data_IF_194296740693
#
_entry.id   IF_194296740693
#
_cell.length_a   1.000
_cell.length_b   1.000
_cell.length_c   1.000
_cell.angle_alpha   90.00
_cell.angle_beta   90.00
_cell.angle_gamma   90.00
#
_symmetry.space_group_name_H-M   'P 1'
#
loop_
_entity.id
_entity.type
_entity.pdbx_description
1 polymer ?
#
# COMPACT_ATOMS: atom_id res chain seq x y z
N UNK A 1 -0.93 8.34 12.50
CA UNK A 1 -1.92 7.61 13.42
C UNK A 1 -3.32 8.13 12.47
N UNK A 2 -4.11 7.01 12.21
CA UNK A 2 -5.30 7.22 11.24
C UNK A 2 -6.66 8.15 12.44
N UNK A 3 -7.34 9.07 12.47
CA UNK A 3 -8.41 9.82 13.17
C UNK A 3 -9.44 9.19 13.68
N UNK A 4 -9.88 8.03 13.14
CA UNK A 4 -11.27 7.01 13.24
C UNK A 4 -11.38 6.70 14.68
N UNK A 5 -9.72 6.66 15.42
CA UNK A 5 -10.09 6.08 17.14
C UNK A 5 -10.19 7.18 18.00
N UNK A 6 -11.06 7.41 17.94
CA UNK A 6 -11.32 8.70 19.48
C UNK A 6 -11.51 7.82 20.74
N UNK A 7 -10.50 7.55 21.23
CA UNK A 7 -10.08 6.98 22.77
C UNK A 7 -8.75 7.22 23.10
N UNK A 8 -7.97 6.98 22.66
CA UNK A 8 -6.71 7.39 23.57
C UNK A 8 -5.80 7.64 22.76
N UNK A 9 -5.15 8.99 23.06
CA UNK A 9 -4.19 9.51 22.39
C UNK A 9 -2.82 8.45 22.00
N UNK A 10 -2.13 8.21 20.58
CA UNK A 10 -0.60 7.70 21.11
C UNK A 10 0.14 8.35 21.35
N UNK A 11 1.34 7.82 22.63
CA UNK A 11 2.45 8.74 23.25
C UNK A 11 3.21 7.93 22.96
N UNK A 12 4.67 8.82 22.56
CA UNK A 12 5.72 8.27 22.11
C UNK A 12 6.52 9.24 23.53
N UNK A 13 7.54 7.69 23.87
CA UNK A 13 8.54 8.17 25.01
C UNK A 13 10.04 7.85 24.47
N UNK A 14 10.54 9.01 24.66
CA UNK A 14 11.95 9.33 24.39
C UNK A 14 13.11 8.63 25.16
N UNK A 15 14.23 8.61 25.05
CA UNK A 15 15.59 9.00 26.28
C UNK A 15 15.29 10.00 26.93
N UNK A 16 15.28 9.42 28.33
CA UNK A 16 15.42 10.53 29.51
C UNK A 16 16.19 11.81 28.95
N UNK A 17 17.46 11.38 28.68
CA UNK A 17 18.65 12.44 28.13
C UNK A 17 18.32 13.35 26.64
N UNK A 18 16.80 13.12 26.30
CA UNK A 18 16.56 13.99 25.52
C UNK A 18 15.02 14.99 26.19
N UNK A 19 15.39 16.63 25.95
CA UNK A 19 14.27 17.32 25.93
C UNK A 19 13.32 16.92 24.86
N UNK A 20 12.38 17.48 24.79
CA UNK A 20 11.48 17.44 23.87
C UNK A 20 10.47 19.09 23.50
N UNK A 21 10.85 19.06 22.54
CA UNK A 21 10.25 20.49 21.74
C UNK A 21 8.74 20.10 21.00
N UNK A 22 7.66 20.07 21.34
CA UNK A 22 6.95 19.55 20.19
C UNK A 22 5.75 20.51 19.68
N UNK A 23 5.72 20.63 18.38
CA UNK A 23 4.50 21.37 17.76
C UNK A 23 3.37 20.40 17.77
N UNK A 24 2.16 21.28 17.92
CA UNK A 24 0.54 20.75 17.47
C UNK A 24 0.63 19.86 16.52
N UNK A 25 -0.02 18.61 16.48
CA UNK A 25 -0.40 17.91 15.89
C UNK A 25 -1.11 18.36 14.58
N UNK A 26 -0.71 18.04 13.07
CA UNK A 26 -1.37 18.65 11.91
C UNK A 26 -2.03 17.29 11.25
N UNK A 27 -3.33 17.71 11.05
CA UNK A 27 -3.84 17.11 9.85
C UNK A 27 -3.58 16.72 8.25
N UNK A 28 -3.00 15.75 8.00
CA UNK A 28 -2.69 15.48 6.87
C UNK A 28 -3.48 14.11 6.44
N UNK A 29 -4.58 14.49 5.40
CA UNK A 29 -5.51 13.56 5.03
C UNK A 29 -6.36 12.64 6.00
N UNK A 30 -5.95 11.54 5.98
CA UNK A 30 -6.47 10.62 7.26
C UNK A 30 -5.60 10.53 8.08
N UNK A 31 -4.67 11.24 8.75
CA UNK A 31 -3.55 10.68 9.22
C UNK A 31 -3.41 12.04 10.22
N UNK A 32 -2.63 11.97 11.38
CA UNK A 32 -2.33 13.04 12.44
C UNK A 32 -1.14 12.98 12.24
N UNK A 33 -0.03 14.15 11.74
CA UNK A 33 1.34 13.71 12.05
C UNK A 33 1.94 14.95 12.79
N UNK A 34 2.53 14.55 13.62
CA UNK A 34 3.30 15.18 14.96
C UNK A 34 4.79 15.44 14.46
N UNK A 35 4.89 16.60 14.73
CA UNK A 35 6.83 16.97 14.79
C UNK A 35 6.97 17.14 16.08
N UNK A 36 7.80 16.85 16.43
CA UNK A 36 8.67 16.82 17.76
C UNK A 36 10.55 17.19 17.25
N UNK A 37 11.10 18.45 17.92
CA UNK A 37 12.45 19.00 17.94
C UNK A 37 12.69 17.89 18.86
N UNK A 38 13.71 17.26 19.30
CA UNK A 38 14.79 16.38 19.99
C UNK A 38 15.84 17.48 20.48
N UNK A 39 16.43 17.67 21.73
CA UNK A 39 17.63 18.35 22.25
C UNK A 39 17.84 17.27 22.87
N UNK A 40 18.92 16.46 22.59
CA UNK A 40 19.06 15.12 23.39
C UNK A 40 21.15 15.77 23.94
N UNK A 41 21.56 15.62 25.09
CA UNK A 41 22.67 15.30 25.45
C UNK A 41 23.85 14.67 25.18
N UNK A 42 23.35 13.37 24.24
CA UNK A 42 23.52 12.66 23.63
C UNK A 42 23.06 12.01 22.13
N UNK A 43 23.99 10.86 21.15
CA UNK A 43 23.32 10.80 20.30
C UNK A 43 21.49 9.55 20.77
N UNK A 44 21.00 9.57 19.57
CA UNK A 44 20.03 8.69 19.74
C UNK A 44 20.48 7.36 19.46
N UNK A 45 21.21 7.36 18.32
CA UNK A 45 21.57 6.06 17.86
C UNK A 45 22.06 5.00 19.46
N UNK A 46 21.24 4.01 18.70
CA UNK A 46 21.38 2.34 20.03
C UNK A 46 20.46 3.25 21.09
N UNK A 47 19.40 4.08 21.29
CA UNK A 47 18.67 4.61 21.95
C UNK A 47 17.31 3.50 21.33
N UNK A 48 16.46 3.18 22.24
CA UNK A 48 14.97 2.94 22.38
C UNK A 48 13.61 3.81 22.06
N UNK A 49 13.16 3.97 21.00
CA UNK A 49 12.08 5.04 21.72
C UNK A 49 10.57 4.19 21.57
N UNK A 50 9.86 4.32 22.36
CA UNK A 50 8.70 3.17 22.82
C UNK A 50 7.15 3.96 22.21
N UNK A 51 5.71 3.63 21.59
CA UNK A 51 4.59 4.55 21.67
C UNK A 51 3.76 3.28 22.50
N UNK A 52 3.26 4.02 23.07
CA UNK A 52 1.78 3.66 23.66
C UNK A 52 0.73 3.60 23.37
N UNK A 53 -0.28 2.89 23.93
CA UNK A 53 -1.62 3.33 23.15
C UNK A 53 -2.13 3.10 21.74
N UNK A 54 -1.12 2.29 20.83
CA UNK A 54 -1.52 2.38 19.41
C UNK A 54 -2.56 1.36 19.30
N UNK A 55 -3.80 1.42 18.98
CA UNK A 55 -4.88 0.33 18.53
C UNK A 55 -4.45 -0.40 18.07
N UNK A 56 -5.20 -2.01 17.67
CA UNK A 56 -4.89 -2.40 17.23
C UNK A 56 -4.83 -2.98 15.53
N UNK A 57 -5.30 -1.93 14.94
CA UNK A 57 -5.89 -1.70 13.46
C UNK A 57 -4.67 -0.17 13.06
N UNK A 58 -3.73 0.23 13.99
CA UNK A 58 -2.87 1.46 13.80
C UNK A 58 -2.09 0.86 13.62
N UNK A 59 -0.64 1.22 12.74
CA UNK A 59 0.30 1.51 12.39
C UNK A 59 0.78 2.67 12.66
N UNK A 60 2.06 2.77 13.34
CA UNK A 60 2.33 4.61 13.70
C UNK A 60 4.00 4.31 13.01
N UNK A 61 4.36 5.46 12.15
CA UNK A 61 5.37 5.49 11.44
C UNK A 61 6.25 6.61 11.91
N UNK A 62 7.35 6.04 12.51
CA UNK A 62 8.81 6.97 12.86
C UNK A 62 9.87 7.58 12.26
N UNK A 63 9.42 8.61 11.70
CA UNK A 63 11.05 9.14 11.00
C UNK A 63 11.58 9.87 11.78
N UNK A 64 12.80 10.16 11.96
CA UNK A 64 13.68 10.83 12.59
C UNK A 64 14.91 11.13 11.88
N UNK A 65 15.16 12.65 12.17
CA UNK A 65 16.26 13.33 11.21
C UNK A 65 17.02 13.78 12.11
N UNK A 66 18.48 13.16 12.00
CA UNK A 66 19.61 13.57 12.87
C UNK A 66 20.19 14.86 12.42
N UNK A 67 20.81 15.91 13.08
CA UNK A 67 21.52 17.05 12.62
C UNK A 67 22.66 16.54 11.85
N UNK A 68 23.01 15.56 11.82
CA UNK A 68 23.68 15.26 10.57
C UNK A 68 23.26 14.89 9.27
N UNK A 69 21.58 15.30 9.04
CA UNK A 69 20.92 14.70 7.88
C UNK A 69 20.57 13.83 7.90
N UNK A 70 21.60 12.62 8.05
CA UNK A 70 20.72 11.00 8.67
C UNK A 70 19.15 11.12 9.20
N UNK A 71 18.42 10.16 8.22
CA UNK A 71 17.22 9.88 8.40
C UNK A 71 16.98 8.05 8.57
N UNK A 72 16.61 8.26 10.09
CA UNK A 72 15.88 6.53 10.50
C UNK A 72 14.48 6.86 10.25
N UNK A 73 14.23 5.19 9.87
CA UNK A 73 12.63 5.57 9.59
C UNK A 73 12.21 3.80 10.20
N UNK A 74 11.28 4.09 10.96
CA UNK A 74 10.76 2.95 11.70
C UNK A 74 8.74 2.45 11.71
N UNK A 75 9.02 0.91 11.48
CA UNK A 75 7.44 0.85 11.85
C UNK A 75 7.31 0.52 12.98
N UNK A 76 5.93 1.05 13.81
CA UNK A 76 5.26 0.44 15.02
C UNK A 76 4.17 -0.09 15.23
N UNK A 77 3.63 -0.86 15.84
CA UNK A 77 2.41 -1.69 16.03
C UNK A 77 1.98 -2.23 17.32
N UNK A 78 0.83 -2.46 17.69
CA UNK A 78 0.69 -3.16 19.30
C UNK A 78 1.80 -4.55 19.52
N UNK A 79 2.11 -5.11 18.59
CA UNK A 79 2.77 -6.30 18.86
C UNK A 79 4.81 -5.49 19.11
N UNK A 80 5.08 -4.53 18.13
CA UNK A 80 6.43 -4.15 18.12
C UNK A 80 6.18 -2.59 18.66
N UNK A 81 5.64 -2.32 20.06
CA UNK A 81 5.50 -0.73 20.50
C UNK A 81 6.67 -0.38 20.35
N UNK A 82 8.02 -0.89 20.84
CA UNK A 82 9.26 -0.21 20.65
C UNK A 82 10.16 -0.42 19.38
N UNK A 83 11.29 0.58 19.41
CA UNK A 83 12.14 0.45 18.00
C UNK A 83 13.64 1.03 18.41
N UNK A 84 14.21 0.30 18.88
CA UNK A 84 16.06 0.71 18.60
C UNK A 84 16.21 1.34 17.67
N UNK A 85 17.13 2.66 17.79
CA UNK A 85 17.59 3.49 16.68
C UNK A 85 18.89 2.61 16.48
N UNK A 86 19.21 2.20 15.13
CA UNK A 86 19.80 1.55 14.89
C UNK A 86 21.65 2.19 14.80
N UNK A 87 22.61 1.55 15.42
CA UNK A 87 24.11 2.55 15.57
C UNK A 87 24.58 3.16 14.38
N UNK A 88 24.29 2.30 12.83
CA UNK A 88 24.83 2.33 11.48
C UNK A 88 23.85 2.75 10.84
N UNK A 89 23.78 3.64 9.74
CA UNK A 89 22.46 3.69 8.73
C UNK A 89 21.98 2.44 8.23
N UNK A 90 20.95 2.22 8.73
CA UNK A 90 20.40 0.93 8.02
C UNK A 90 18.96 1.25 7.22
N UNK A 91 19.97 1.26 5.94
CA UNK A 91 18.51 0.69 4.60
C UNK A 91 17.48 0.01 4.84
N UNK A 92 16.47 -0.13 5.23
CA UNK A 92 15.75 -0.74 5.08
C UNK A 92 14.28 -0.94 3.96
N UNK A 93 15.37 -1.32 2.93
CA UNK A 93 14.33 -1.71 2.18
C UNK A 93 13.19 -2.92 2.00
N UNK A 94 13.48 -3.54 3.19
CA UNK A 94 12.50 -4.98 3.45
C UNK A 94 11.79 -4.35 4.35
N UNK A 95 11.28 -3.15 4.96
CA UNK A 95 10.41 -2.35 5.64
C UNK A 95 9.27 -2.59 4.30
N UNK A 96 9.81 -1.81 3.28
CA UNK A 96 8.51 -1.62 2.12
C UNK A 96 8.20 -2.70 1.03
N UNK A 97 9.10 -3.78 1.07
CA UNK A 97 8.42 -4.24 0.72
C UNK A 97 7.17 -5.33 0.91
N UNK A 98 7.55 -5.33 2.62
CA UNK A 98 6.46 -5.95 3.91
C UNK A 98 4.99 -4.94 3.58
N UNK A 99 5.31 -3.78 3.62
CA UNK A 99 4.30 -2.77 3.31
C UNK A 99 3.75 -2.71 2.10
N UNK A 100 4.47 -3.02 1.13
CA UNK A 100 3.54 -3.27 -0.15
C UNK A 100 2.78 -4.75 -0.04
N UNK A 101 2.96 -5.71 0.55
CA UNK A 101 2.10 -6.60 0.57
C UNK A 101 1.52 -6.81 1.21
N UNK A 102 1.18 -5.67 2.49
CA UNK A 102 0.34 -5.33 3.57
C UNK A 102 -0.80 -4.70 2.73
N UNK A 103 -0.43 -3.41 2.28
CA UNK A 103 -1.30 -2.28 1.19
C UNK A 103 -2.00 -3.25 0.40
N UNK A 104 -1.28 -4.42 -0.62
CA UNK A 104 -2.09 -5.43 -1.48
C UNK A 104 -2.91 -6.20 -0.18
N UNK A 105 -2.53 -6.51 0.42
CA UNK A 105 -3.65 -7.72 1.35
C UNK A 105 -5.05 -6.81 1.78
N UNK A 106 -4.51 -5.31 2.20
CA UNK A 106 -5.63 -4.71 3.49
C UNK A 106 -6.35 -3.47 2.07
N UNK A 107 -6.08 -3.84 0.93
CA UNK A 107 -6.74 -3.32 -0.63
C UNK A 107 -8.05 -3.75 -1.12
N UNK A 108 -8.91 -3.94 -0.59
CA UNK A 108 -9.81 -4.57 -1.20
C UNK A 108 -10.14 -4.73 -2.92
N UNK A 109 -9.54 -3.14 -2.94
CA UNK A 109 -9.78 -3.06 -4.61
C UNK A 109 -8.81 -3.48 -5.31
N UNK A 110 -7.70 -4.28 -4.87
CA UNK A 110 -6.62 -4.79 -5.61
C UNK A 110 -6.49 -6.09 -5.97
N UNK A 111 -7.60 -6.74 -4.45
CA UNK A 111 -7.66 -8.33 -4.50
C UNK A 111 -9.09 -8.27 -5.17
N UNK A 112 -9.83 -7.64 -5.32
CA UNK A 112 -10.80 -7.53 -6.33
C UNK A 112 -10.56 -7.66 -7.74
N UNK A 113 -9.85 -6.47 -8.23
CA UNK A 113 -9.24 -6.52 -9.57
C UNK A 113 -8.59 -7.78 -9.94
N UNK A 114 -8.00 -8.64 -9.01
CA UNK A 114 -7.08 -9.65 -8.94
C UNK A 114 -7.80 -10.55 -9.55
N UNK A 115 -9.31 -10.79 -9.13
CA UNK A 115 -9.90 -12.36 -8.91
C UNK A 115 -10.73 -11.68 -10.25
N UNK A 116 -11.12 -10.59 -10.72
CA UNK A 116 -11.99 -10.06 -12.13
C UNK A 116 -11.01 -10.42 -13.24
N UNK A 117 -9.94 -9.97 -13.32
CA UNK A 117 -8.50 -10.01 -13.88
C UNK A 117 -8.21 -11.33 -14.50
N UNK A 118 -7.77 -12.33 -13.74
CA UNK A 118 -8.22 -13.89 -13.87
C UNK A 118 -9.10 -14.39 -14.30
N UNK A 119 -10.39 -14.57 -14.41
CA UNK A 119 -11.70 -14.70 -14.89
C UNK A 119 -11.57 -14.77 -16.55
N UNK A 120 -10.68 -13.35 -16.63
CA UNK A 120 -10.32 -12.80 -18.36
C UNK A 120 -9.39 -13.14 -19.12
N UNK A 121 -8.48 -13.79 -18.64
CA UNK A 121 -7.10 -14.48 -18.73
C UNK A 121 -7.31 -15.45 -19.08
N UNK A 122 -6.46 -16.23 -19.57
CA UNK A 122 -5.75 -17.66 -19.67
C UNK A 122 -4.79 -18.31 -19.69
N UNK A 123 -4.06 -18.74 -19.08
CA UNK A 123 -2.88 -19.44 -18.68
C UNK A 123 -1.88 -18.57 -17.83
N UNK A 124 -1.19 -19.10 -16.97
CA UNK A 124 -0.65 -18.77 -16.38
C UNK A 124 0.64 -17.43 -16.36
N UNK A 125 1.68 -17.85 -17.65
CA UNK A 125 2.46 -16.50 -18.52
C UNK A 125 1.45 -15.46 -18.79
N UNK A 126 0.47 -15.78 -19.28
CA UNK A 126 -0.60 -14.41 -19.31
C UNK A 126 -1.29 -13.80 -17.76
N UNK A 127 -1.50 -14.74 -16.81
CA UNK A 127 -1.78 -13.79 -15.79
C UNK A 127 0.28 -13.06 -14.93
N UNK A 128 1.16 -13.97 -15.27
CA UNK A 128 2.03 -12.91 -14.47
C UNK A 128 2.15 -11.66 -15.48
N UNK A 129 2.40 -11.98 -16.46
CA UNK A 129 2.66 -10.85 -18.02
C UNK A 129 1.68 -9.52 -17.39
N UNK A 130 0.41 -9.89 -17.30
CA UNK A 130 -0.54 -8.97 -16.97
C UNK A 130 -1.05 -8.25 -16.10
N UNK A 131 -0.32 -8.79 -14.72
CA UNK A 131 0.10 -8.51 -13.50
C UNK A 131 1.60 -7.88 -13.31
N UNK A 132 2.47 -8.11 -14.03
CA UNK A 132 4.16 -7.03 -14.22
C UNK A 132 3.47 -5.89 -14.74
N UNK A 133 2.93 -6.04 -15.70
CA UNK A 133 2.33 -4.48 -16.79
C UNK A 133 1.23 -4.12 -15.54
N UNK A 134 0.83 -4.09 -14.69
CA UNK A 134 -0.02 -3.44 -13.84
C UNK A 134 0.89 -2.94 -12.98
N UNK A 135 1.98 -3.23 -12.16
CA UNK A 135 2.71 -2.92 -10.84
C UNK A 135 3.89 -2.02 -11.64
N UNK A 136 3.67 -2.38 -13.26
CA UNK A 136 4.91 -1.05 -13.45
C UNK A 136 4.24 0.30 -13.93
N UNK A 137 2.82 -0.10 -14.51
CA UNK A 137 2.29 1.38 -14.12
C UNK A 137 1.95 1.79 -13.06
N UNK A 138 1.31 0.93 -12.17
CA UNK A 138 1.09 1.19 -10.76
C UNK A 138 2.78 2.33 -10.49
N UNK A 139 3.55 1.70 -10.32
CA UNK A 139 4.97 2.12 -10.08
C UNK A 139 5.36 3.66 -10.69
N UNK A 140 5.11 3.59 -11.87
CA UNK A 140 5.15 5.14 -12.42
C UNK A 140 4.43 6.16 -11.98
N UNK A 141 3.19 5.90 -11.80
CA UNK A 141 2.30 7.01 -11.21
C UNK A 141 2.42 7.12 -9.93
N UNK A 142 2.69 6.33 -9.10
CA UNK A 142 3.13 6.22 -7.91
C UNK A 142 4.29 6.97 -7.33
N UNK A 143 5.24 6.81 -8.52
CA UNK A 143 6.19 7.80 -8.48
C UNK A 143 6.30 9.10 -8.97
N UNK A 144 5.23 9.54 -9.68
CA UNK A 144 5.04 10.58 -10.12
C UNK A 144 4.40 11.81 -9.46
N UNK A 145 3.03 10.85 -8.46
CA UNK A 145 2.75 11.49 -7.39
C UNK A 145 3.66 11.65 -6.07
N UNK A 146 4.25 10.57 -5.69
CA UNK A 146 5.37 11.16 -4.63
C UNK A 146 6.43 12.15 -4.76
N UNK A 147 6.69 12.01 -5.97
CA UNK A 147 7.74 13.42 -6.74
C UNK A 147 7.10 14.46 -6.46
N UNK A 148 5.72 14.58 -6.38
CA UNK A 148 4.96 15.50 -6.59
C UNK A 148 4.48 16.39 -7.95
N UNK A 149 4.74 15.55 -8.97
CA UNK A 149 4.96 15.62 -10.33
C UNK A 149 3.32 15.51 -11.20
N UNK A 150 2.72 14.92 -10.33
CA UNK A 150 1.35 14.70 -10.05
C UNK A 150 0.06 14.84 -8.84
N UNK A 151 -0.65 15.40 -9.26
CA UNK A 151 -1.48 15.62 -7.86
C UNK A 151 -3.30 15.83 -8.61
N UNK A 152 -3.79 14.39 -7.86
CA UNK A 152 -5.54 14.53 -7.35
C UNK A 152 -5.89 14.61 -6.41
N UNK A 153 -7.21 14.88 -6.01
CA UNK A 153 -7.88 15.09 -5.08
C UNK A 153 -8.12 13.79 -4.76
N UNK A 154 -7.42 12.67 -3.69
CA UNK A 154 -7.76 11.41 -3.16
C UNK A 154 -9.45 11.05 -3.73
N UNK A 155 -10.19 11.77 -3.38
CA UNK A 155 -11.75 11.35 -3.92
C UNK A 155 -11.89 10.66 -5.09
N UNK A 156 -11.27 11.72 -6.16
CA UNK A 156 -11.76 11.18 -7.32
C UNK A 156 -10.67 10.36 -7.92
N UNK A 157 -9.57 9.89 -7.34
CA UNK A 157 -8.36 9.09 -7.58
C UNK A 157 -9.65 7.34 -7.26
N UNK A 158 -9.89 7.63 -6.10
CA UNK A 158 -10.85 6.53 -5.53
C UNK A 158 -12.03 5.82 -6.35
N UNK A 159 -12.77 6.98 -6.68
CA UNK A 159 -13.85 7.30 -7.83
C UNK A 159 -13.69 6.38 -9.34
N UNK A 160 -12.48 6.77 -9.21
CA UNK A 160 -11.66 6.26 -10.71
C UNK A 160 -11.46 5.21 -10.55
N UNK A 161 -11.06 4.53 -9.98
CA UNK A 161 -10.53 2.84 -9.38
C UNK A 161 -11.67 1.95 -8.74
N UNK A 162 -12.66 2.58 -8.38
CA UNK A 162 -13.96 2.17 -8.65
C UNK A 162 -14.31 2.04 -9.72
N UNK A 163 -14.67 2.63 -10.58
CA UNK A 163 -15.52 2.67 -11.52
C UNK A 163 -14.49 1.55 -12.32
N UNK A 164 -13.36 1.27 -12.22
CA UNK A 164 -12.51 0.21 -13.19
C UNK A 164 -12.74 -1.15 -12.86
N UNK A 165 -13.09 -1.06 -11.35
CA UNK A 165 -13.70 -2.57 -10.55
C UNK A 165 -15.09 -3.12 -11.26
N UNK A 166 -15.86 -1.83 -11.58
CA UNK A 166 -17.07 -2.22 -12.15
C UNK A 166 -17.17 -2.43 -13.41
N UNK A 167 -16.12 -1.92 -14.07
CA UNK A 167 -16.04 -2.02 -15.40
C UNK A 167 -15.25 -3.67 -15.84
N UNK A 168 -14.62 -4.14 -14.93
CA UNK A 168 -14.22 -5.03 -14.77
C UNK A 168 -15.20 -6.04 -14.76
N UNK A 169 -16.36 -5.93 -13.73
CA UNK A 169 -17.34 -6.71 -13.23
C UNK A 169 -18.18 -7.06 -14.15
N UNK A 170 -18.43 -5.79 -15.48
CA UNK A 170 -19.32 -5.98 -16.55
C UNK A 170 -18.64 -6.74 -17.18
N UNK A 171 -17.19 -7.09 -17.76
CA UNK A 171 -16.50 -7.56 -18.70
C UNK A 171 -16.80 -9.19 -18.39
N UNK A 172 -16.41 -9.13 -16.99
CA UNK A 172 -16.43 -11.40 -16.33
C UNK A 172 -17.68 -11.44 -16.49
N UNK A 173 -18.64 -10.65 -16.32
CA UNK A 173 -20.27 -11.20 -16.71
C UNK A 173 -20.50 -11.35 -18.38
N UNK A 174 -20.12 -11.05 -18.97
CA UNK A 174 -20.16 -11.13 -20.51
C UNK A 174 -19.76 -12.21 -20.86
N UNK A 175 -18.75 -12.70 -19.82
CA UNK A 175 -17.74 -14.49 -20.20
C UNK A 175 -16.94 -13.80 -21.29
N UNK A 176 -16.62 -12.71 -22.19
CA UNK A 176 -15.87 -12.48 -22.97
C UNK A 176 -14.32 -12.50 -23.00
N UNK A 177 -13.90 -13.61 -22.90
CA UNK A 177 -12.05 -13.56 -23.05
C UNK A 177 -11.21 -12.47 -23.56
N UNK A 178 -10.60 -11.40 -23.11
CA UNK A 178 -9.75 -11.01 -23.81
C UNK A 178 -8.86 -11.40 -24.99
N UNK A 179 -9.79 -11.30 -25.86
CA UNK A 179 -8.63 -12.03 -27.21
C UNK A 179 -7.73 -11.36 -27.60
N UNK A 180 -6.66 -9.95 -27.32
CA UNK A 180 -5.36 -10.03 -27.73
C UNK A 180 -4.78 -9.19 -26.68
N UNK A 181 -5.04 -7.90 -25.87
CA UNK A 181 -3.83 -7.64 -25.03
C UNK A 181 -4.97 -7.32 -23.97
N UNK A 182 -5.23 -8.09 -22.57
CA UNK A 182 -5.46 -7.53 -21.36
C UNK A 182 -4.16 -7.14 -20.19
N UNK A 183 -2.86 -7.21 -20.76
CA UNK A 183 -1.87 -6.75 -20.75
C UNK A 183 -1.95 -4.90 -20.27
N UNK A 184 -2.82 -4.61 -21.72
CA UNK A 184 -2.77 -3.04 -21.97
C UNK A 184 -3.58 -2.68 -21.17
N UNK A 185 -4.87 -3.83 -21.09
CA UNK A 185 -6.31 -2.65 -19.75
C UNK A 185 -5.56 -2.90 -18.40
N UNK A 186 -4.92 -3.90 -18.24
CA UNK A 186 -4.29 -4.01 -16.96
C UNK A 186 -3.24 -2.75 -17.00
N UNK A 187 -2.54 -2.51 -17.39
CA UNK A 187 -1.26 -0.95 -17.76
C UNK A 187 -2.08 -0.31 -17.61
N UNK A 188 -3.22 0.49 -18.23
CA UNK A 188 -4.10 1.21 -17.73
C UNK A 188 -4.31 1.82 -17.01
N UNK A 189 -5.40 0.64 -16.17
CA UNK A 189 -5.73 0.47 -14.40
C UNK A 189 -4.54 0.32 -13.94
N UNK A 190 -3.43 0.20 -14.05
CA UNK A 190 -2.23 -0.05 -12.71
C UNK A 190 -2.04 1.51 -12.69
N UNK A 191 -1.98 2.55 -13.50
CA UNK A 191 -1.80 4.03 -13.86
C UNK A 191 -2.48 4.46 -13.16
N UNK A 192 -4.17 4.73 -13.48
CA UNK A 192 -4.62 4.60 -12.28
C UNK A 192 -4.51 4.54 -11.02
N UNK A 193 -4.25 3.36 -10.80
CA UNK A 193 -4.26 3.04 -9.08
C UNK A 193 -3.23 3.11 -8.13
N UNK A 194 -2.68 3.62 -8.88
CA UNK A 194 -0.83 4.25 -8.80
C UNK A 194 -0.91 5.82 -8.24
N UNK A 195 -1.96 6.75 -8.50
CA UNK A 195 -2.26 7.79 -8.24
C UNK A 195 -2.63 7.93 -6.72
N UNK A 196 -3.42 6.62 -6.62
CA UNK A 196 -4.63 6.58 -4.91
C UNK A 196 -3.66 6.70 -3.88
N UNK A 197 -2.33 6.29 -3.81
CA UNK A 197 -1.26 5.70 -2.28
C UNK A 197 -0.52 6.49 -2.27
N UNK A 198 -0.13 7.71 -3.27
CA UNK A 198 1.00 8.82 -3.17
C UNK A 198 0.83 9.50 -1.94
N UNK A 199 -0.41 9.99 -1.34
CA UNK A 199 -0.86 10.69 -0.33
C UNK A 199 -0.40 9.94 1.33
N UNK A 200 -0.17 8.43 0.82
CA UNK A 200 0.09 7.83 1.96
C UNK A 200 1.96 7.80 2.55
N UNK A 201 2.60 7.76 1.46
CA UNK A 201 3.10 7.88 0.90
C UNK A 201 4.61 9.49 1.22
N UNK A 202 3.85 10.35 0.85
CA UNK A 202 4.36 12.26 1.07
C UNK A 202 4.98 12.00 2.24
N UNK A 203 3.99 11.26 3.22
CA UNK A 203 3.60 12.31 4.37
C UNK A 203 4.79 11.94 5.24
N UNK A 204 5.90 10.95 5.18
CA UNK A 204 6.94 10.05 5.21
C UNK A 204 8.30 11.20 6.06
N UNK A 205 8.50 11.54 4.74
CA UNK A 205 9.80 12.73 4.91
C UNK A 205 10.68 12.18 4.83
N UNK A 206 10.90 10.84 4.06
CA UNK A 206 12.01 10.23 3.31
C UNK A 206 12.86 10.62 2.39
N UNK A 207 14.56 10.82 2.45
CA UNK A 207 15.19 11.80 1.66
C UNK A 207 14.89 11.57 0.32
N UNK A 208 15.55 11.78 -0.81
CA UNK A 208 14.97 11.85 -1.70
C UNK A 208 16.22 10.75 -2.58
N UNK A 209 16.93 10.38 -2.12
CA UNK A 209 17.83 9.21 -2.88
C UNK A 209 17.39 7.94 -2.38
N UNK A 210 16.38 7.56 -1.08
CA UNK A 210 16.50 6.72 -0.39
C UNK A 210 14.68 5.99 -0.99
N UNK A 211 14.49 7.05 -1.31
CA UNK A 211 12.77 7.42 -2.05
C UNK A 211 12.50 6.21 -3.26
N UNK A 212 13.37 6.47 -3.91
CA UNK A 212 13.27 5.94 -5.46
C UNK A 212 13.82 3.97 -5.01
N UNK A 213 14.48 4.02 -3.69
CA UNK A 213 14.84 2.08 -3.31
C UNK A 213 13.65 1.78 -2.81
N UNK A 214 12.97 2.80 -1.86
CA UNK A 214 11.63 2.44 -0.96
C UNK A 214 10.41 2.21 -1.98
N UNK A 215 10.21 3.05 -3.27
CA UNK A 215 9.46 2.80 -4.12
C UNK A 215 9.44 1.72 -4.76
N UNK A 216 10.65 1.31 -5.52
CA UNK A 216 10.92 -0.32 -5.53
C UNK A 216 10.58 -1.16 -5.30
N UNK A 217 11.00 -1.35 -3.46
CA UNK A 217 10.77 -2.63 -2.56
C UNK A 217 9.14 -2.79 -2.77
N UNK A 218 8.91 -1.53 -2.15
CA UNK A 218 7.09 -1.53 -2.28
C UNK A 218 6.41 -2.25 -3.47
N UNK A 219 6.46 -1.75 -4.31
CA UNK A 219 6.27 -2.16 -5.91
C UNK A 219 6.53 -3.92 -5.84
N UNK A 220 8.25 -4.07 -5.70
CA UNK A 220 8.10 -5.74 -5.61
C UNK A 220 7.14 -5.97 -4.51
N UNK A 221 7.20 -5.88 -3.50
CA UNK A 221 6.17 -5.97 -2.55
C UNK A 221 4.20 -6.74 -2.73
N UNK A 222 4.69 -5.46 -3.60
CA UNK A 222 3.59 -5.45 -4.05
C UNK A 222 2.76 -6.74 -5.51
N UNK A 223 3.80 -6.77 -6.36
CA UNK A 223 3.73 -7.76 -7.07
C UNK A 223 3.75 -9.14 -6.58
N UNK A 224 5.02 -8.99 -5.96
CA UNK A 224 5.11 -10.59 -4.59
C UNK A 224 3.91 -11.14 -4.67
N UNK A 225 2.66 -10.09 -3.55
CA UNK A 225 1.80 -10.11 -3.11
C UNK A 225 0.54 -10.94 -4.01
N UNK A 226 0.42 -10.43 -5.12
CA UNK A 226 -0.17 -10.51 -6.66
C UNK A 226 0.23 -11.47 -7.14
N UNK A 227 1.42 -12.09 -7.00
CA UNK A 227 2.11 -13.08 -7.93
C UNK A 227 1.58 -14.48 -6.94
N UNK A 228 1.59 -14.58 -5.70
CA UNK A 228 1.06 -15.30 -4.41
C UNK A 228 -0.75 -15.60 -4.43
N UNK A 229 -1.45 -14.57 -5.00
CA UNK A 229 -2.90 -15.02 -5.00
C UNK A 229 -3.02 -15.67 -6.48
N UNK A 230 -2.37 -15.64 -7.19
CA UNK A 230 -2.43 -16.21 -8.80
C UNK A 230 -2.81 -17.22 -8.94
N UNK A 231 -2.18 -18.27 -8.25
CA UNK A 231 -2.43 -19.66 -7.83
C UNK A 231 -3.36 -20.12 -7.22
N UNK A 232 -3.81 -19.38 -5.92
CA UNK A 232 -4.46 -19.61 -5.28
C UNK A 232 -6.32 -19.30 -5.82
N UNK A 233 -6.48 -18.37 -6.51
CA UNK A 233 -7.80 -17.52 -7.37
C UNK A 233 -7.52 -18.51 -8.34
N UNK A 234 -6.66 -18.74 -9.15
CA UNK A 234 -7.03 -19.81 -10.24
C UNK A 234 -6.59 -21.31 -10.26
N UNK A 235 -6.63 -21.63 -9.19
CA UNK A 235 -7.16 -23.12 -8.31
C UNK A 235 -8.42 -23.17 -8.55
N UNK A 236 -9.05 -21.88 -7.66
CA UNK A 236 -10.43 -21.31 -7.30
C UNK A 236 -11.45 -21.45 -8.90
N UNK A 237 -10.59 -21.12 -9.91
CA UNK A 237 -11.18 -20.98 -11.04
C UNK A 237 -11.57 -22.10 -11.63
N UNK A 238 -9.88 -22.55 -11.72
CA UNK A 238 -9.91 -23.84 -12.41
C UNK A 238 -10.90 -25.24 -11.68
N UNK A 239 -11.08 -25.20 -10.31
CA UNK A 239 -11.76 -25.71 -9.69
C UNK A 239 -13.47 -26.12 -10.21
N UNK A 240 -14.02 -24.49 -10.14
CA UNK A 240 -15.03 -24.49 -10.75
C UNK A 240 -15.53 -24.72 -12.34
N UNK A 241 -14.47 -24.85 -13.00
CA UNK A 241 -14.39 -25.26 -14.28
C UNK A 241 -14.86 -26.71 -14.10
N UNK A 242 -13.85 -27.80 -13.33
CA UNK A 242 -13.88 -28.94 -13.53
C UNK A 242 -15.33 -29.31 -12.84
N UNK A 243 -16.13 -28.65 -12.16
CA UNK A 243 -17.28 -29.41 -11.24
C UNK A 243 -18.27 -28.74 -12.07
N UNK A 244 -18.28 -27.91 -13.32
CA UNK A 244 -19.16 -27.51 -14.43
C UNK A 244 -19.81 -26.26 -13.54
N UNK A 245 -19.18 -25.51 -12.50
CA UNK A 245 -19.80 -24.43 -11.76
C UNK A 245 -19.15 -23.03 -12.49
N UNK A 246 -18.29 -23.06 -13.56
CA UNK A 246 -17.61 -21.93 -13.91
C UNK A 246 -19.04 -20.40 -14.29
N UNK A 247 -19.73 -20.76 -15.03
CA UNK A 247 -20.90 -19.58 -15.12
C UNK A 247 -21.32 -18.71 -13.75
N UNK A 248 -21.57 -19.86 -12.99
CA UNK A 248 -22.41 -19.13 -11.69
C UNK A 248 -21.41 -18.54 -10.82
N UNK A 249 -19.94 -19.10 -10.98
CA UNK A 249 -18.91 -18.58 -10.36
C UNK A 249 -18.56 -17.02 -10.63
N UNK A 250 -18.05 -17.34 -12.21
CA UNK A 250 -18.51 -15.73 -12.88
C UNK A 250 -19.59 -14.68 -12.77
N UNK A 251 -20.53 -14.97 -12.39
CA UNK A 251 -21.63 -14.44 -12.35
C UNK A 251 -22.16 -13.73 -11.18
N UNK A 252 -21.79 -14.75 -9.96
CA UNK A 252 -21.27 -14.27 -8.73
C UNK A 252 -19.92 -13.16 -8.10
N UNK A 253 -18.83 -13.53 -8.94
CA UNK A 253 -17.59 -12.46 -9.15
C UNK A 253 -18.11 -11.45 -9.47
N UNK A 254 -18.62 -10.93 -10.40
CA UNK A 254 -19.38 -9.85 -11.01
C UNK A 254 -20.09 -9.20 -10.34
N UNK A 255 -21.08 -9.67 -9.62
CA UNK A 255 -21.88 -9.07 -8.81
C UNK A 255 -21.25 -8.88 -7.72
N UNK A 256 -20.34 -9.32 -7.02
CA UNK A 256 -19.31 -8.75 -6.24
C UNK A 256 -18.41 -7.39 -6.70
N UNK A 257 -17.71 -7.89 -7.45
CA UNK A 257 -17.27 -6.62 -8.41
C UNK A 257 -17.85 -5.04 -8.34
N UNK A 258 -18.77 -5.09 -9.09
CA UNK A 258 -19.91 -4.40 -9.54
C UNK A 258 -20.55 -3.94 -8.15
N UNK A 259 -21.23 -4.53 -7.24
CA UNK A 259 -21.44 -4.02 -5.46
C UNK A 259 -20.50 -3.24 -4.78
N UNK A 260 -19.29 -3.96 -4.74
CA UNK A 260 -18.60 -3.37 -3.87
C UNK A 260 -17.64 -1.81 -4.73
N UNK A 261 -17.41 -1.88 -6.05
CA UNK A 261 -17.15 -0.78 -6.60
C UNK A 261 -18.70 0.67 -6.20
N UNK A 262 -19.14 0.57 -5.41
CA UNK A 262 -20.79 1.19 -5.23
C UNK A 262 -20.64 1.66 -3.91
N UNK A 263 -19.91 1.33 -3.11
CA UNK A 263 -19.18 1.37 -2.04
C UNK A 263 -18.04 2.03 -1.40
#
# INVERSE_FOLDING_TARGET
YPIKNIGVRAEVFFPDNCEREGQMPSQKGKYLVERISLDCESSLKGQIISVNNLSVLTDALITITHSNGEVFEGLMNLKRSSIEIPLQKQVYPMGYFTLGIDHLMSGNDHILFILGLLFLISGFFNAVKTITAFTLAHSITLGLSVFELVSLPQATVEAIIALTIIYLGLEVSESKKYKSTPWLVAFGFGLLHGLGFANALTGIGIGNEQLILCLLFFNLGIEAGQLLLVPIFGSVIWLSQKLNFYKQSATFTSLILGGMGFF
#
